data_IF_105688910296
#
_entry.id   IF_105688910296
#
_cell.length_a   1.000
_cell.length_b   1.000
_cell.length_c   1.000
_cell.angle_alpha   90.00
_cell.angle_beta   90.00
_cell.angle_gamma   90.00
#
_symmetry.space_group_name_H-M   'P 1'
#
loop_
_entity.id
_entity.type
_entity.pdbx_description
1 polymer ?
#
# COMPACT_ATOMS: atom_id res chain seq x y z
N UNK A 1 3.84 15.38 15.95
CA UNK A 1 2.65 14.99 15.47
C UNK A 1 3.37 15.29 13.79
N UNK A 2 2.77 14.40 13.14
CA UNK A 2 3.21 14.02 11.64
C UNK A 2 2.69 14.76 10.97
N UNK A 3 3.35 15.65 10.12
CA UNK A 3 2.49 16.47 9.28
C UNK A 3 1.49 15.72 8.20
N UNK A 4 1.47 14.82 7.73
CA UNK A 4 0.56 14.17 7.22
C UNK A 4 0.11 13.64 7.10
N UNK A 5 -0.06 13.01 8.15
CA UNK A 5 -0.97 11.50 9.25
C UNK A 5 -2.53 11.93 8.46
N UNK A 6 -2.73 13.35 9.05
CA UNK A 6 -4.64 13.39 8.85
C UNK A 6 -4.69 12.99 7.42
N UNK A 7 -3.93 13.98 6.14
CA UNK A 7 -3.75 13.55 4.58
C UNK A 7 -4.01 12.45 4.75
N UNK A 8 -3.12 11.23 5.01
CA UNK A 8 -3.58 10.13 4.42
C UNK A 8 -4.04 9.68 4.87
N UNK A 9 -5.00 9.19 5.99
CA UNK A 9 -6.04 9.17 6.35
C UNK A 9 -7.21 9.85 5.68
N UNK A 10 -7.43 10.85 4.99
CA UNK A 10 -8.16 11.37 4.17
C UNK A 10 -7.82 10.47 2.69
N UNK A 11 -6.73 10.42 1.84
CA UNK A 11 -6.34 9.03 1.19
C UNK A 11 -6.86 7.85 1.07
N UNK A 12 -6.71 7.16 2.65
CA UNK A 12 -7.24 6.11 2.79
C UNK A 12 -8.67 6.00 2.70
N UNK A 13 -9.60 6.78 2.90
CA UNK A 13 -11.20 7.38 2.42
C UNK A 13 -11.51 7.41 1.02
N UNK A 14 -10.38 8.40 0.38
CA UNK A 14 -10.50 8.19 -1.41
C UNK A 14 -10.41 6.97 -1.75
N UNK A 15 -9.51 6.28 -1.56
CA UNK A 15 -9.18 5.10 -2.08
C UNK A 15 -10.04 4.06 -1.50
N UNK A 16 -10.48 3.98 -0.89
CA UNK A 16 -11.47 2.57 -0.32
C UNK A 16 -13.10 3.19 -1.48
N UNK A 17 -13.02 4.32 -1.28
CA UNK A 17 -14.42 4.83 -1.62
C UNK A 17 -14.50 4.53 -3.33
N UNK A 18 -12.94 4.68 -4.23
CA UNK A 18 -12.69 4.55 -5.56
C UNK A 18 -12.97 3.15 -5.42
N UNK A 19 -12.19 2.02 -4.70
CA UNK A 19 -12.32 0.68 -4.87
C UNK A 19 -13.97 -0.11 -4.84
N UNK A 20 -14.86 0.84 -4.19
CA UNK A 20 -16.10 0.48 -3.77
C UNK A 20 -16.98 0.77 -4.99
N UNK A 21 -16.65 2.33 -5.59
CA UNK A 21 -17.14 2.08 -6.94
C UNK A 21 -16.73 1.24 -8.05
N UNK A 22 -15.73 0.92 -8.40
CA UNK A 22 -14.86 -0.27 -9.78
C UNK A 22 -15.69 -1.39 -9.24
N UNK A 23 -15.49 -1.84 -7.81
CA UNK A 23 -15.62 -3.66 -7.66
C UNK A 23 -16.59 -3.59 -6.09
N UNK A 24 -17.24 -4.53 -6.22
CA UNK A 24 -18.17 -4.68 -5.28
C UNK A 24 -17.81 -5.41 -3.50
N UNK A 25 -18.55 -4.96 -2.74
CA UNK A 25 -17.75 -5.54 -1.73
C UNK A 25 -16.87 -7.20 -1.36
N UNK A 26 -16.58 -7.40 -0.71
CA UNK A 26 -15.55 -8.72 -0.60
C UNK A 26 -16.92 -9.74 -0.70
N UNK A 27 -17.71 -11.02 -0.86
CA UNK A 27 -18.12 -11.67 -0.73
C UNK A 27 -17.49 -13.09 0.29
N UNK A 28 -16.09 -13.10 0.44
CA UNK A 28 -15.53 -13.99 1.47
C UNK A 28 -13.91 -13.65 2.11
N UNK A 29 -13.32 -13.85 2.93
CA UNK A 29 -12.42 -13.86 4.06
C UNK A 29 -11.06 -13.98 2.74
N UNK A 30 -11.22 -15.43 1.94
CA UNK A 30 -10.74 -15.52 0.94
C UNK A 30 -10.06 -14.23 -0.30
N UNK A 31 -11.53 -14.48 -0.35
CA UNK A 31 -11.20 -13.09 -1.43
C UNK A 31 -10.76 -11.64 -1.14
N UNK A 32 -11.11 -10.99 -0.15
CA UNK A 32 -10.23 -9.81 0.75
C UNK A 32 -9.10 -10.36 0.99
N UNK A 33 -8.53 -11.45 1.32
CA UNK A 33 -7.27 -11.85 1.79
C UNK A 33 -6.11 -11.65 0.51
N UNK A 34 -7.32 -11.86 -0.88
CA UNK A 34 -6.43 -12.26 -1.83
C UNK A 34 -5.77 -10.97 -2.50
N UNK A 35 -6.52 -9.88 -2.09
CA UNK A 35 -6.33 -8.57 -2.63
C UNK A 35 -5.62 -7.86 -1.77
N UNK A 36 -5.64 -7.81 -0.38
CA UNK A 36 -4.85 -7.46 0.64
C UNK A 36 -3.69 -7.83 0.29
N UNK A 37 -3.49 -9.31 -0.04
CA UNK A 37 -1.66 -9.30 -0.23
C UNK A 37 -1.68 -9.23 -1.65
N UNK A 38 -1.96 -9.04 -2.22
CA UNK A 38 -1.95 -8.38 -3.75
C UNK A 38 -1.17 -6.44 -3.38
N UNK A 39 -1.83 -6.04 -3.01
CA UNK A 39 -1.33 -4.31 -2.60
C UNK A 39 -0.71 -4.50 -0.91
N UNK A 40 -0.38 -5.40 -0.54
CA UNK A 40 0.67 -5.47 0.05
C UNK A 40 2.15 -6.07 -0.45
N UNK A 41 1.85 -7.24 -1.51
CA UNK A 41 3.02 -7.59 -2.31
C UNK A 41 3.43 -5.84 -3.55
N UNK A 42 2.54 -5.29 -4.00
CA UNK A 42 3.14 -4.15 -4.26
C UNK A 42 4.03 -2.84 -3.92
N UNK A 43 3.66 -3.16 -2.47
CA UNK A 43 4.17 -2.34 -1.39
C UNK A 43 5.97 -2.81 -1.32
N UNK A 44 6.00 -4.23 -1.58
CA UNK A 44 7.14 -4.70 -0.81
C UNK A 44 8.24 -4.56 -2.37
N UNK A 45 7.01 -4.55 -3.38
CA UNK A 45 8.17 -4.36 -4.94
C UNK A 45 8.56 -2.94 -4.92
N UNK A 46 8.06 -2.18 -4.20
CA UNK A 46 8.31 -0.57 -4.26
C UNK A 46 9.69 -0.46 -3.47
N UNK A 47 9.21 -1.11 -2.09
CA UNK A 47 10.34 -1.47 -1.08
C UNK A 47 11.66 -1.67 -1.29
N UNK A 48 11.04 -3.10 -2.15
CA UNK A 48 12.68 -3.65 -2.68
C UNK A 48 13.08 -2.55 -3.87
N UNK A 49 12.86 -2.09 -4.68
CA UNK A 49 13.59 -1.54 -5.68
C UNK A 49 13.99 -0.12 -4.67
N UNK A 50 13.64 0.65 -4.29
CA UNK A 50 13.92 1.69 -3.25
C UNK A 50 15.07 1.50 -2.62
N UNK A 51 15.22 0.12 -2.36
CA UNK A 51 15.97 -0.31 -1.05
C UNK A 51 17.75 -0.35 -1.97
N UNK A 52 17.02 -0.96 -3.20
CA UNK A 52 18.44 -0.90 -4.31
C UNK A 52 19.48 0.39 -4.37
N UNK A 53 18.27 1.49 -5.22
CA UNK A 53 18.46 2.44 -5.04
C UNK A 53 18.98 3.46 -4.50
N UNK A 54 19.33 2.91 -2.89
CA UNK A 54 19.47 3.81 -2.03
C UNK A 54 21.09 2.96 -1.69
N UNK A 55 20.89 1.63 -1.62
CA UNK A 55 21.98 0.88 -1.10
C UNK A 55 23.13 0.90 -1.86
N UNK A 56 22.75 0.42 -3.30
CA UNK A 56 23.71 0.16 -4.43
C UNK A 56 23.89 1.70 -5.43
N UNK A 57 23.35 2.36 -5.74
CA UNK A 57 23.34 3.42 -6.58
C UNK A 57 23.76 4.68 -5.50
N UNK A 58 22.85 5.09 -4.78
CA UNK A 58 23.29 6.22 -4.07
C UNK A 58 24.48 6.10 -3.24
N UNK A 59 24.47 5.03 -2.62
CA UNK A 59 25.75 4.53 -2.25
C UNK A 59 27.18 4.67 -2.97
N UNK A 60 27.08 4.05 -3.94
CA UNK A 60 28.20 4.26 -5.07
C UNK A 60 28.50 5.51 -5.60
N UNK A 61 28.03 6.65 -5.44
CA UNK A 61 28.12 7.97 -5.89
C UNK A 61 28.57 8.76 -4.60
N UNK A 62 27.95 8.24 -3.77
CA UNK A 62 28.54 9.40 -2.18
C UNK A 62 30.00 8.21 -1.84
N UNK A 63 30.50 7.12 -1.86
CA UNK A 63 31.24 6.85 -1.89
C UNK A 63 32.33 6.95 -2.90
N UNK A 64 32.39 7.54 -3.93
CA UNK A 64 32.80 8.18 -5.11
C UNK A 64 33.34 9.29 -4.81
N UNK A 65 33.12 9.83 -3.64
CA UNK A 65 33.10 11.61 -4.08
C UNK A 65 32.38 12.49 -5.01
N UNK A 66 31.32 11.67 -6.01
CA UNK A 66 30.58 12.00 -6.68
C UNK A 66 29.30 13.11 -6.70
N UNK A 67 28.96 13.11 -8.16
CA UNK A 67 27.23 13.91 -7.75
C UNK A 67 26.51 12.90 -8.31
N UNK A 68 25.63 13.49 -7.51
CA UNK A 68 24.42 12.43 -7.46
C UNK A 68 23.28 12.61 -8.63
N UNK A 69 23.13 11.57 -9.96
CA UNK A 69 22.56 12.07 -10.99
C UNK A 69 20.79 12.54 -10.29
N UNK A 70 20.25 13.69 -11.53
CA UNK A 70 19.10 14.19 -10.67
C UNK A 70 17.83 13.50 -11.52
N UNK A 71 18.84 12.40 -12.50
CA UNK A 71 17.58 11.38 -12.71
C UNK A 71 17.28 10.48 -11.57
N UNK A 72 18.28 9.86 -10.99
CA UNK A 72 18.33 8.71 -9.94
C UNK A 72 17.80 9.34 -8.75
N UNK A 73 17.79 10.54 -8.24
CA UNK A 73 16.75 11.35 -6.72
C UNK A 73 15.75 11.22 -7.20
N UNK A 74 15.04 11.43 -8.70
CA UNK A 74 13.50 11.30 -8.63
C UNK A 74 13.19 9.96 -9.13
N UNK A 75 14.19 9.20 -9.68
CA UNK A 75 13.76 7.75 -9.35
C UNK A 75 13.38 7.07 -7.99
N UNK A 76 14.25 7.66 -7.12
CA UNK A 76 13.95 7.30 -5.32
C UNK A 76 12.90 8.36 -4.99
N UNK A 77 12.58 9.39 -5.29
CA UNK A 77 11.32 9.63 -4.49
C UNK A 77 10.13 9.40 -5.10
N UNK A 78 10.21 8.89 -6.66
CA UNK A 78 9.27 8.30 -7.27
C UNK A 78 8.78 7.04 -6.81
N UNK A 79 9.59 6.60 -6.19
CA UNK A 79 9.44 5.13 -5.47
C UNK A 79 8.94 4.98 -4.37
N UNK A 80 9.55 6.14 -3.72
CA UNK A 80 8.74 5.97 -1.79
C UNK A 80 7.62 6.33 -2.17
N UNK A 81 7.30 7.52 -3.11
CA UNK A 81 6.10 7.75 -3.61
C UNK A 81 4.65 6.56 -3.49
N UNK A 82 5.40 6.01 -4.82
CA UNK A 82 4.70 4.98 -5.10
C UNK A 82 3.98 3.72 -3.83
N UNK A 83 5.09 3.48 -3.28
CA UNK A 83 5.49 2.87 -2.00
C UNK A 83 4.14 3.58 -0.95
N UNK A 84 4.14 4.24 -0.73
CA UNK A 84 2.94 5.00 0.54
C UNK A 84 2.07 5.13 -0.44
N UNK A 85 1.84 4.98 -1.57
CA UNK A 85 0.28 4.80 -2.13
C UNK A 85 -0.25 3.44 -2.21
N UNK A 86 0.50 2.37 -2.49
CA UNK A 86 0.59 1.25 -2.60
C UNK A 86 0.09 1.04 -0.44
N UNK A 87 1.05 1.20 -0.09
CA UNK A 87 0.43 1.47 1.68
C UNK A 87 -0.91 1.84 2.02
N UNK A 88 -1.53 2.77 1.19
CA UNK A 88 -2.83 3.49 1.89
C UNK A 88 -3.97 2.51 0.61
N UNK A 89 -3.29 1.80 -0.28
CA UNK A 89 -4.25 0.44 -0.96
C UNK A 89 -5.14 -0.41 -0.45
N UNK A 90 -3.28 -0.82 0.14
CA UNK A 90 -3.22 -1.80 1.62
C UNK A 90 -4.12 -1.73 2.74
N UNK A 91 -4.18 -0.53 3.00
CA UNK A 91 -4.64 0.34 4.15
C UNK A 91 -6.58 0.00 3.68
N UNK A 92 -6.89 0.61 2.65
CA UNK A 92 -8.25 0.69 2.01
C UNK A 92 -8.89 -0.57 1.94
N UNK A 93 -7.90 -1.30 1.69
CA UNK A 93 -8.14 -2.77 1.35
C UNK A 93 -8.40 -3.54 2.39
N UNK A 94 -7.69 -3.28 3.67
CA UNK A 94 -8.13 -4.19 4.85
C UNK A 94 -9.63 -3.02 5.52
N UNK A 95 -9.46 -1.89 5.35
CA UNK A 95 -11.06 -1.37 5.40
C UNK A 95 -11.91 -1.81 5.01
N UNK A 96 -12.33 -2.67 3.23
CA UNK A 96 -12.92 -2.56 2.76
C UNK A 96 -13.36 -4.20 2.96
N UNK A 97 -12.65 -5.45 3.44
CA UNK A 97 -12.44 -6.26 3.87
C UNK A 97 -13.11 -6.47 5.33
N UNK A 98 -13.37 -5.69 6.68
CA UNK A 98 -13.73 -5.33 7.78
C UNK A 98 -15.06 -4.97 7.38
N UNK A 99 -15.38 -3.95 6.59
CA UNK A 99 -16.59 -3.61 6.19
C UNK A 99 -17.37 -4.53 5.87
N UNK A 100 -16.63 -5.39 4.66
CA UNK A 100 -17.84 -6.71 4.31
C UNK A 100 -17.89 -7.52 5.15
N UNK A 101 -17.29 -8.03 6.14
CA UNK A 101 -17.40 -8.68 6.80
C UNK A 101 -19.00 -8.78 7.78
N UNK A 102 -19.26 -7.17 8.29
CA UNK A 102 -20.39 -6.96 8.70
C UNK A 102 -21.57 -7.22 8.09
N UNK A 103 -21.24 -7.25 6.77
CA UNK A 103 -22.78 -8.18 5.60
C UNK A 103 -23.04 -9.31 5.76
N UNK A 104 -21.92 -10.20 6.19
CA UNK A 104 -22.02 -11.35 5.91
C UNK A 104 -22.64 -12.12 6.88
N UNK A 105 -23.52 -13.54 6.33
CA UNK A 105 -24.71 -13.77 7.03
C UNK A 105 -23.58 -14.55 8.61
N UNK A 106 -24.50 -14.13 9.59
CA UNK A 106 -23.84 -14.37 10.83
C UNK A 106 -23.54 -16.08 10.93
N UNK A 107 -22.91 -16.79 10.85
CA UNK A 107 -22.42 -18.25 11.19
C UNK A 107 -23.18 -18.59 12.06
N UNK A 108 -24.36 -19.11 12.05
CA UNK A 108 -25.14 -19.94 12.79
C UNK A 108 -24.56 -20.93 13.72
N UNK A 109 -24.01 -20.15 15.32
CA UNK A 109 -23.26 -21.56 15.99
C UNK A 109 -24.67 -22.23 15.91
N UNK A 110 -23.96 -23.53 15.40
CA UNK A 110 -24.54 -24.46 15.35
C UNK A 110 -24.16 -25.36 17.32
N UNK A 111 -25.14 -24.88 17.59
CA UNK A 111 -25.10 -25.77 18.95
C UNK A 111 -25.47 -27.33 18.56
N UNK A 112 -24.18 -28.33 18.93
CA UNK A 112 -23.92 -29.19 18.96
C UNK A 112 -22.83 -29.40 20.27
#
# INVERSE_FOLDING_TARGET
MDAVEKDVRLLVKKELRAANQNFPMFHSAHEGWAVIREEMSEAEVERYLLDRWIEERLWNEVKGDLQIPKEDLKEMQYRAVHMAVEAIQLAAMICKLERSQRRWPKKMEQLF
#
